data_IF_768859715146
#
_entry.id   IF_768859715146
#
_cell.length_a   1.000
_cell.length_b   1.000
_cell.length_c   1.000
_cell.angle_alpha   90.00
_cell.angle_beta   90.00
_cell.angle_gamma   90.00
#
_symmetry.space_group_name_H-M   'P 1'
#
loop_
_entity.id
_entity.type
_entity.pdbx_description
1 polymer ?
#
# COMPACT_ATOMS: atom_id res chain seq x y z
N UNK A 1 61.63 22.17 32.24
CA UNK A 1 61.28 22.76 31.28
C UNK A 1 60.63 22.56 30.17
N UNK A 2 59.18 22.55 30.20
CA UNK A 2 58.22 22.01 29.20
C UNK A 2 58.47 22.60 27.52
N UNK A 3 58.10 21.78 26.10
CA UNK A 3 57.78 21.79 25.23
C UNK A 3 56.87 20.70 24.56
N UNK A 4 55.50 21.25 24.50
CA UNK A 4 54.57 20.86 24.20
C UNK A 4 54.59 21.07 22.34
N UNK A 5 54.00 19.52 21.61
CA UNK A 5 53.51 19.62 20.86
C UNK A 5 52.07 18.75 21.07
N UNK A 6 51.02 19.37 21.38
CA UNK A 6 49.61 19.05 21.13
C UNK A 6 49.68 19.42 19.76
N UNK A 7 49.07 18.35 18.80
CA UNK A 7 48.68 18.41 17.14
C UNK A 7 47.55 17.69 17.14
N UNK A 8 46.42 17.80 17.36
CA UNK A 8 44.59 17.67 17.17
C UNK A 8 44.70 16.80 15.85
N UNK A 9 44.61 15.62 15.86
CA UNK A 9 43.82 15.01 15.07
C UNK A 9 42.35 14.68 15.16
N UNK A 10 41.25 15.69 14.72
CA UNK A 10 39.84 15.51 15.02
C UNK A 10 39.22 14.14 14.78
N UNK A 11 38.51 13.13 15.48
CA UNK A 11 37.72 12.44 14.84
C UNK A 11 36.47 13.00 14.42
N UNK A 12 36.27 13.07 13.11
CA UNK A 12 35.36 13.51 12.37
C UNK A 12 33.88 12.71 13.38
N UNK A 13 32.88 13.51 13.65
CA UNK A 13 31.52 13.49 13.64
C UNK A 13 30.70 12.19 13.76
N UNK A 14 30.14 11.64 14.41
CA UNK A 14 29.04 10.93 14.51
C UNK A 14 28.23 11.10 14.07
N UNK A 15 28.33 10.56 12.75
CA UNK A 15 26.51 10.59 11.48
C UNK A 15 25.75 10.26 12.75
N UNK A 16 24.86 11.14 13.05
CA UNK A 16 23.39 10.54 13.33
C UNK A 16 22.98 10.04 12.25
N UNK A 17 22.14 8.71 12.47
CA UNK A 17 21.87 7.91 11.65
C UNK A 17 20.55 8.41 11.56
N UNK A 18 20.15 9.18 10.56
CA UNK A 18 18.66 9.99 9.78
C UNK A 18 17.68 8.67 9.83
N UNK A 19 16.85 8.81 10.25
CA UNK A 19 15.57 7.93 10.87
C UNK A 19 14.89 8.04 9.54
N UNK A 20 14.48 6.97 9.06
CA UNK A 20 14.02 6.92 7.16
C UNK A 20 12.74 6.56 7.62
N UNK A 21 12.40 5.38 8.72
CA UNK A 21 11.12 4.99 8.56
C UNK A 21 10.06 5.29 9.97
N UNK A 22 9.13 5.71 9.98
CA UNK A 22 8.42 5.99 11.07
C UNK A 22 6.95 5.32 11.42
N UNK A 23 6.41 4.91 12.40
CA UNK A 23 5.59 4.28 12.65
C UNK A 23 4.44 4.91 13.16
N UNK A 24 3.29 4.66 12.72
CA UNK A 24 1.51 5.36 14.05
C UNK A 24 0.79 4.01 13.68
N UNK A 25 0.62 4.26 14.90
CA UNK A 25 -1.15 3.40 15.30
C UNK A 25 -1.57 4.03 16.51
N UNK A 26 -2.64 3.50 16.89
CA UNK A 26 -3.98 4.30 17.99
C UNK A 26 -2.93 5.07 19.17
N UNK A 27 -3.08 6.65 19.34
CA UNK A 27 -2.20 6.87 20.42
C UNK A 27 -0.88 6.87 20.10
N UNK A 28 -0.36 6.67 19.43
CA UNK A 28 1.40 6.61 18.94
C UNK A 28 1.49 6.84 17.33
N UNK A 29 2.30 7.92 17.52
CA UNK A 29 3.33 7.84 16.54
C UNK A 29 4.26 8.87 16.50
N UNK A 30 5.27 8.36 15.80
CA UNK A 30 7.00 8.95 15.21
C UNK A 30 6.66 10.30 14.47
N UNK A 31 5.55 10.11 14.01
CA UNK A 31 5.90 11.62 13.25
C UNK A 31 4.55 12.37 13.50
N UNK A 32 4.67 13.30 12.80
CA UNK A 32 3.06 15.03 13.10
C UNK A 32 3.17 15.47 11.82
N UNK A 33 1.76 16.26 12.05
CA UNK A 33 1.43 17.27 10.64
C UNK A 33 2.15 17.83 9.89
N UNK A 34 3.22 18.72 10.54
CA UNK A 34 4.22 19.40 10.59
C UNK A 34 5.17 18.90 9.24
N UNK A 35 5.34 17.13 9.42
CA UNK A 35 6.42 16.65 8.51
C UNK A 35 5.86 16.11 7.60
N UNK A 36 5.40 17.20 6.64
CA UNK A 36 4.93 16.67 5.14
C UNK A 36 6.01 16.93 3.95
N UNK A 37 6.98 17.44 4.48
CA UNK A 37 7.63 17.38 3.57
C UNK A 37 8.89 15.84 3.52
N UNK A 38 8.73 15.07 4.84
CA UNK A 38 9.59 14.08 4.57
C UNK A 38 8.31 12.74 4.79
N UNK A 39 7.45 12.69 5.27
CA UNK A 39 6.09 11.60 5.06
C UNK A 39 4.91 12.17 4.32
N UNK A 40 5.44 12.52 3.43
CA UNK A 40 4.21 13.13 2.78
C UNK A 40 2.96 13.69 2.98
N UNK A 41 2.10 14.35 2.03
CA UNK A 41 0.70 14.81 2.82
C UNK A 41 0.12 13.84 3.59
N UNK A 42 0.13 12.57 3.22
CA UNK A 42 -0.76 11.44 3.61
C UNK A 42 -0.10 10.75 4.58
N UNK A 43 0.97 10.26 4.76
CA UNK A 43 1.55 10.04 6.31
C UNK A 43 1.96 10.78 7.08
N UNK A 44 2.17 12.18 7.10
CA UNK A 44 1.68 13.11 7.88
C UNK A 44 0.55 13.00 8.39
N UNK A 45 -0.95 13.36 7.99
CA UNK A 45 -1.84 12.78 8.33
C UNK A 45 -2.56 11.78 8.61
N UNK A 46 -1.63 11.17 8.66
CA UNK A 46 -1.79 9.22 9.43
C UNK A 46 -1.24 9.60 10.61
N UNK A 47 -0.23 9.85 10.58
CA UNK A 47 0.72 10.01 12.00
C UNK A 47 -0.33 11.28 12.95
N UNK A 48 -0.88 12.41 12.27
CA UNK A 48 -1.83 13.21 12.66
C UNK A 48 -2.88 12.48 13.23
N UNK A 49 -3.71 11.81 12.99
CA UNK A 49 -4.92 10.89 13.35
C UNK A 49 -4.73 10.00 14.26
N UNK A 50 -3.36 9.05 14.56
CA UNK A 50 -3.17 8.21 14.97
C UNK A 50 -2.34 9.13 16.64
N UNK A 51 -1.59 10.00 16.43
CA UNK A 51 -1.36 11.01 17.75
C UNK A 51 -2.57 11.66 18.37
N UNK A 52 -3.52 12.29 17.86
CA UNK A 52 -4.92 12.74 18.16
C UNK A 52 -6.02 11.14 18.55
N UNK A 53 -5.31 10.36 18.92
CA UNK A 53 -6.13 9.01 19.42
C UNK A 53 -6.88 8.35 18.91
N UNK A 54 -7.22 8.73 17.42
CA UNK A 54 -8.25 8.32 15.96
C UNK A 54 -8.01 6.99 16.51
N UNK A 55 -8.72 6.14 15.83
CA UNK A 55 -8.49 4.45 15.54
C UNK A 55 -7.86 4.37 13.83
N UNK A 56 -7.02 4.93 14.15
CA UNK A 56 -6.42 4.39 12.65
C UNK A 56 -5.32 2.98 12.71
N UNK A 57 -5.94 2.28 11.91
CA UNK A 57 -4.90 0.50 11.83
C UNK A 57 -3.41 1.17 11.26
N UNK A 58 -2.79 0.18 12.17
CA UNK A 58 -1.22 0.58 12.62
C UNK A 58 -0.69 0.30 11.30
N UNK A 59 0.69 1.26 11.06
CA UNK A 59 1.57 1.10 9.76
C UNK A 59 2.83 1.94 10.18
N UNK A 60 3.39 1.92 8.83
CA UNK A 60 4.75 2.51 9.21
C UNK A 60 4.75 3.74 7.76
N UNK A 61 5.62 4.84 7.69
CA UNK A 61 5.94 5.59 6.02
C UNK A 61 7.31 5.60 6.64
N UNK A 62 7.40 5.12 4.96
CA UNK A 62 9.05 5.06 4.54
C UNK A 62 9.23 6.82 3.93
N UNK A 63 10.36 7.79 4.37
CA UNK A 63 10.42 8.64 4.05
C UNK A 63 10.99 8.99 2.42
N UNK A 64 10.22 10.55 2.24
CA UNK A 64 10.65 11.23 0.83
C UNK A 64 12.13 10.93 0.63
N UNK A 65 13.35 11.11 1.72
CA UNK A 65 14.46 11.08 1.43
C UNK A 65 15.27 9.92 1.76
N UNK A 66 14.32 8.80 2.04
CA UNK A 66 14.43 7.25 1.81
C UNK A 66 14.45 7.80 0.56
N UNK A 67 13.24 8.15 -0.78
CA UNK A 67 13.16 7.85 -2.22
C UNK A 67 14.42 8.32 -2.97
N UNK A 68 14.62 9.84 -2.17
CA UNK A 68 15.82 10.45 -3.13
C UNK A 68 16.93 9.91 -2.87
N UNK A 69 17.12 8.80 -1.86
CA UNK A 69 18.68 7.78 -1.39
C UNK A 69 18.00 6.48 -2.47
N UNK A 70 16.85 6.28 -2.88
CA UNK A 70 16.91 5.64 -3.66
C UNK A 70 17.43 5.33 -5.17
N UNK A 71 16.95 6.60 -5.66
CA UNK A 71 17.08 7.14 -7.22
C UNK A 71 18.19 7.25 -7.04
N UNK A 72 18.80 8.34 -6.65
CA UNK A 72 20.65 8.48 -6.40
C UNK A 72 21.43 7.88 -6.41
N UNK A 73 21.02 6.46 -5.36
CA UNK A 73 22.09 5.40 -5.61
C UNK A 73 21.61 4.08 -6.61
N UNK A 74 21.05 4.44 -7.74
CA UNK A 74 21.18 3.94 -8.68
C UNK A 74 19.70 2.90 -8.95
N UNK A 75 18.45 3.22 -7.85
CA UNK A 75 17.38 2.54 -7.88
C UNK A 75 17.46 1.20 -7.10
N UNK A 76 18.46 0.89 -5.98
CA UNK A 76 18.12 0.06 -5.30
C UNK A 76 17.99 0.33 -3.90
N UNK A 77 17.22 -0.80 -3.15
CA UNK A 77 16.83 -0.52 -1.80
C UNK A 77 17.66 -0.98 -0.88
N UNK A 78 18.55 0.02 -0.79
CA UNK A 78 19.65 -0.31 0.51
C UNK A 78 19.17 -1.88 1.77
N UNK A 79 20.17 -2.24 2.09
CA UNK A 79 19.82 -3.37 2.83
C UNK A 79 19.63 -2.40 4.38
N UNK A 80 20.45 -1.75 4.92
CA UNK A 80 19.97 -0.50 6.10
C UNK A 80 18.50 -0.38 5.97
N UNK A 81 18.09 0.61 5.10
CA UNK A 81 16.68 0.57 4.79
C UNK A 81 15.92 -0.32 5.18
N UNK A 82 16.11 -1.67 4.71
CA UNK A 82 15.16 -3.03 4.32
C UNK A 82 15.58 -3.06 5.97
N UNK A 83 16.47 -2.83 6.60
CA UNK A 83 16.40 -3.36 8.26
C UNK A 83 15.54 -2.48 9.11
N UNK A 84 16.02 -1.50 8.34
CA UNK A 84 14.59 -0.30 9.64
C UNK A 84 13.47 -0.51 9.09
N UNK A 85 12.74 -1.37 8.09
CA UNK A 85 11.41 -1.29 7.67
C UNK A 85 10.79 -2.54 8.06
N UNK A 86 11.85 -3.67 8.32
CA UNK A 86 11.53 -5.16 9.09
C UNK A 86 11.43 -4.71 10.73
N UNK A 87 12.06 -3.73 11.11
CA UNK A 87 12.26 -3.61 12.18
C UNK A 87 11.01 -2.58 12.94
N UNK A 88 10.67 -1.66 12.11
CA UNK A 88 9.58 -0.64 11.85
C UNK A 88 7.72 -1.92 12.18
N UNK A 89 8.41 -2.59 10.61
CA UNK A 89 6.91 -3.70 10.47
C UNK A 89 6.74 -4.52 12.04
N UNK A 90 8.07 -4.92 12.49
CA UNK A 90 7.77 -5.89 13.84
C UNK A 90 6.75 -4.89 15.01
N UNK A 91 6.61 -4.06 14.87
CA UNK A 91 5.62 -2.88 15.77
C UNK A 91 4.63 -3.23 14.98
N UNK A 92 4.06 -3.33 13.63
CA UNK A 92 2.70 -3.28 13.25
C UNK A 92 1.55 -4.62 13.31
N UNK A 93 3.33 -5.95 13.01
CA UNK A 93 2.99 -7.46 14.01
C UNK A 93 2.44 -7.75 15.46
N UNK A 94 3.02 -6.65 15.95
CA UNK A 94 2.78 -7.06 17.57
C UNK A 94 1.92 -6.23 18.04
N UNK A 95 1.48 -4.59 17.16
CA UNK A 95 0.31 -4.22 17.65
C UNK A 95 -1.27 -5.09 17.01
N UNK A 96 -1.66 -5.83 16.09
CA UNK A 96 -2.34 -6.20 15.41
C UNK A 96 -2.34 -7.85 16.10
N UNK A 97 -1.18 -8.48 16.63
CA UNK A 97 -1.19 -9.75 17.13
C UNK A 97 -1.53 -10.58 16.28
N UNK A 98 -0.90 -10.52 15.00
CA UNK A 98 -0.55 -11.13 13.24
C UNK A 98 0.69 -10.70 12.78
N UNK A 99 1.09 -11.86 11.99
CA UNK A 99 2.27 -11.96 11.59
C UNK A 99 2.21 -11.80 9.93
N UNK A 100 2.88 -11.26 9.05
CA UNK A 100 3.08 -11.27 7.29
C UNK A 100 3.74 -12.82 7.07
N UNK A 101 2.37 -13.38 6.29
CA UNK A 101 2.70 -14.60 6.20
C UNK A 101 2.27 -15.94 6.58
N UNK A 102 1.13 -15.33 8.44
CA UNK A 102 1.21 -16.52 8.62
C UNK A 102 -0.10 -17.22 8.16
N UNK A 103 -0.53 -18.18 7.98
CA UNK A 103 -2.06 -18.70 7.48
C UNK A 103 -2.57 -18.94 9.11
N UNK A 104 -1.97 -19.18 10.26
CA UNK A 104 -3.16 -18.73 11.32
C UNK A 104 -3.67 -17.65 11.62
N UNK A 105 -2.62 -16.85 11.79
CA UNK A 105 -2.81 -14.92 12.05
C UNK A 105 -2.28 -14.31 10.67
N UNK A 106 -3.00 -14.14 9.55
CA UNK A 106 -2.69 -13.44 8.74
C UNK A 106 -2.87 -12.09 8.82
N UNK A 107 -1.38 -11.16 8.73
CA UNK A 107 -1.52 -9.94 8.89
C UNK A 107 -1.33 -9.47 6.65
N UNK A 108 -2.30 -9.24 6.51
CA UNK A 108 -2.10 -8.36 5.05
C UNK A 108 -1.77 -6.98 5.39
N UNK A 109 -0.99 -6.17 4.60
CA UNK A 109 -1.35 -4.36 4.35
C UNK A 109 -1.01 -3.92 3.00
N UNK A 110 -1.85 -2.83 2.98
CA UNK A 110 -1.59 -2.23 1.75
C UNK A 110 -0.47 -1.31 1.76
N UNK A 111 0.01 -0.73 0.37
CA UNK A 111 1.18 -0.11 0.44
C UNK A 111 0.39 0.47 -0.75
N UNK A 112 0.99 2.48 -0.11
CA UNK A 112 0.24 3.61 -0.78
C UNK A 112 1.72 4.62 -0.84
N UNK A 113 1.31 5.36 -2.30
CA UNK A 113 2.43 6.55 -2.96
C UNK A 113 1.85 7.80 -1.65
N UNK A 114 2.40 8.37 -1.18
CA UNK A 114 2.33 10.05 -0.68
C UNK A 114 3.59 10.84 -0.81
N UNK A 115 3.51 11.91 -1.78
CA UNK A 115 3.91 12.64 -2.18
C UNK A 115 4.15 14.11 -0.90
N UNK A 116 4.48 15.13 -0.85
CA UNK A 116 4.22 16.10 0.00
C UNK A 116 2.87 17.14 -0.50
N UNK A 117 2.88 17.21 -1.90
CA UNK A 117 2.19 17.93 -2.83
C UNK A 117 0.57 16.28 -3.58
N UNK A 118 -0.22 16.23 -3.53
CA UNK A 118 -1.02 15.55 -4.48
C UNK A 118 -0.61 15.95 -5.86
N UNK A 119 -0.43 14.45 -6.21
CA UNK A 119 0.23 13.86 -7.37
C UNK A 119 -0.30 13.07 -8.26
N UNK A 120 -0.38 13.49 -9.48
CA UNK A 120 -1.52 12.35 -10.87
C UNK A 120 -0.38 11.75 -11.27
N UNK A 121 -0.38 9.96 -10.70
CA UNK A 121 0.79 9.24 -11.77
C UNK A 121 1.70 9.18 -11.09
N UNK A 122 1.65 8.98 -9.58
CA UNK A 122 1.89 8.28 -8.75
C UNK A 122 1.81 6.79 -8.29
N UNK A 123 2.29 5.96 -8.10
CA UNK A 123 2.06 4.35 -8.45
C UNK A 123 0.51 4.59 -7.51
N UNK A 124 -0.51 3.51 -8.03
CA UNK A 124 -1.31 3.28 -7.67
C UNK A 124 -1.38 2.53 -6.45
N UNK A 125 -2.95 2.45 -5.57
CA UNK A 125 -2.42 1.95 -4.29
C UNK A 125 -2.71 0.11 -4.37
N UNK A 126 -1.72 -0.73 -3.83
CA UNK A 126 -1.89 -2.23 -3.48
C UNK A 126 -2.37 -2.44 -2.19
N UNK A 127 -3.18 -3.30 -2.33
CA UNK A 127 -4.01 -3.53 -1.62
C UNK A 127 -3.98 -5.21 -1.17
N UNK A 128 -4.31 -5.65 0.40
CA UNK A 128 -3.99 -7.10 0.56
C UNK A 128 -2.76 -8.29 0.09
N UNK A 129 -1.79 -7.19 0.26
CA UNK A 129 -0.13 -7.64 0.33
C UNK A 129 -0.20 -8.56 1.37
N UNK A 130 0.59 -9.71 0.94
CA UNK A 130 0.86 -10.84 1.92
C UNK A 130 -0.31 -11.96 1.75
N UNK A 131 -0.53 -12.11 0.49
CA UNK A 131 -1.45 -13.45 0.26
C UNK A 131 -0.35 -13.92 -0.49
N UNK A 132 -0.89 -15.19 -0.25
CA UNK A 132 -0.28 -16.22 -1.11
C UNK A 132 -1.54 -17.73 -1.06
N UNK A 133 -1.01 -18.73 -1.22
CA UNK A 133 -1.97 -20.24 -1.41
C UNK A 133 -2.16 -20.36 0.22
N UNK A 134 -1.33 -20.61 0.93
CA UNK A 134 -1.05 -20.99 2.63
C UNK A 134 -1.95 -19.68 3.47
N UNK A 135 -1.31 -18.81 2.96
CA UNK A 135 -2.45 -17.67 3.61
C UNK A 135 -3.65 -17.45 3.54
N UNK A 136 -3.90 -17.67 1.87
CA UNK A 136 -5.63 -16.76 1.11
C UNK A 136 -6.52 -18.63 1.79
N UNK A 137 -5.63 -19.82 2.43
CA UNK A 137 -6.54 -20.97 2.43
C UNK A 137 -6.75 -20.70 4.17
N UNK A 138 -5.92 -20.16 5.04
CA UNK A 138 -6.20 -19.97 6.12
C UNK A 138 -7.49 -18.48 6.39
N UNK A 139 -6.82 -17.67 5.47
CA UNK A 139 -8.16 -16.42 5.71
C UNK A 139 -9.40 -16.91 4.86
N UNK A 140 -9.77 -17.74 4.23
CA UNK A 140 -11.06 -18.44 3.85
C UNK A 140 -11.48 -19.33 4.88
N UNK A 141 -10.70 -19.68 5.85
CA UNK A 141 -11.32 -20.77 6.83
C UNK A 141 -11.89 -20.17 7.86
N UNK A 142 -11.20 -18.59 7.68
CA UNK A 142 -12.07 -17.64 8.98
C UNK A 142 -12.89 -16.68 8.41
N UNK A 143 -13.26 -16.00 7.32
CA UNK A 143 -13.65 -15.17 6.84
C UNK A 143 -14.58 -15.53 5.63
N UNK A 144 -14.29 -16.56 5.16
CA UNK A 144 -14.76 -17.53 4.23
C UNK A 144 -14.29 -17.48 2.57
N UNK A 145 -14.81 -18.37 2.31
CA UNK A 145 -13.53 -19.17 0.88
C UNK A 145 -13.93 -18.21 -0.59
N UNK A 146 -14.64 -17.33 -0.31
CA UNK A 146 -15.85 -16.25 -1.75
C UNK A 146 -14.69 -14.88 -1.24
N UNK A 147 -14.56 -14.84 -0.15
CA UNK A 147 -13.95 -13.58 0.28
C UNK A 147 -12.10 -13.42 -0.48
N UNK A 148 -11.86 -15.02 0.33
CA UNK A 148 -10.61 -14.80 0.99
C UNK A 148 -10.24 -15.38 -1.16
N UNK A 149 -10.59 -15.70 -2.09
CA UNK A 149 -10.44 -15.90 -3.33
C UNK A 149 -10.74 -14.73 -4.28
N UNK A 150 -11.55 -14.02 -3.76
CA UNK A 150 -12.05 -12.69 -4.40
C UNK A 150 -10.75 -12.09 -4.25
N UNK A 151 -10.42 -11.46 -3.17
CA UNK A 151 -9.06 -10.81 -2.71
C UNK A 151 -7.83 -11.09 -3.22
N UNK A 152 -7.54 -12.53 -3.17
CA UNK A 152 -6.53 -13.18 -4.02
C UNK A 152 -6.20 -12.67 -5.42
N UNK A 153 -7.55 -12.76 -6.28
CA UNK A 153 -7.26 -12.90 -7.83
C UNK A 153 -6.79 -11.37 -7.67
N UNK A 154 -7.49 -10.20 -6.94
CA UNK A 154 -7.62 -8.87 -7.11
C UNK A 154 -6.23 -8.12 -6.32
N UNK A 155 -5.43 -8.84 -6.25
CA UNK A 155 -3.81 -8.72 -5.47
C UNK A 155 -3.16 -9.29 -6.65
N UNK A 156 -3.27 -10.62 -6.91
CA UNK A 156 -2.33 -10.86 -7.98
C UNK A 156 -2.69 -9.64 -9.49
N UNK A 157 -3.75 -9.30 -9.80
CA UNK A 157 -3.76 -8.56 -11.21
C UNK A 157 -3.61 -7.32 -10.18
N UNK A 158 -3.77 -6.70 -9.17
CA UNK A 158 -3.20 -5.09 -8.80
C UNK A 158 -1.43 -5.20 -8.77
N UNK A 159 -1.15 -6.36 -8.00
CA UNK A 159 0.04 -6.15 -7.80
C UNK A 159 0.79 -6.59 -9.10
N UNK A 160 0.83 -7.54 -9.99
CA UNK A 160 0.68 -7.66 -11.28
C UNK A 160 1.08 -6.39 -12.17
N UNK A 161 -0.35 -5.71 -12.41
CA UNK A 161 -0.02 -4.49 -13.16
C UNK A 161 0.98 -3.33 -12.49
N UNK A 162 0.76 -3.39 -10.85
CA UNK A 162 1.40 -1.93 -10.57
C UNK A 162 2.55 -1.98 -9.92
N UNK A 163 3.16 -3.38 -9.31
CA UNK A 163 4.32 -3.77 -9.46
C UNK A 163 5.58 -4.42 -10.44
N UNK A 164 4.58 -5.75 -10.99
CA UNK A 164 5.27 -5.84 -11.65
C UNK A 164 5.25 -5.66 -13.31
N UNK A 165 4.27 -4.38 -14.27
CA UNK A 165 4.32 -4.05 -15.25
C UNK A 165 3.69 -4.63 -15.88
N UNK A 166 2.76 -5.62 -15.30
CA UNK A 166 1.84 -7.08 -16.16
C UNK A 166 0.57 -6.04 -16.79
N UNK A 167 0.36 -5.95 -17.72
CA UNK A 167 -0.82 -5.00 -18.35
C UNK A 167 -2.54 -5.81 -17.56
N UNK A 168 -2.96 -5.07 -17.08
CA UNK A 168 -4.28 -4.91 -16.01
C UNK A 168 -5.02 -6.08 -17.45
N UNK A 169 -5.19 -5.75 -18.99
CA UNK A 169 -6.22 -6.40 -19.75
C UNK A 169 -6.00 -7.88 -19.85
N UNK A 170 -4.67 -8.42 -19.26
CA UNK A 170 -4.20 -9.70 -19.46
C UNK A 170 -5.25 -10.83 -18.28
N UNK A 171 -5.31 -9.91 -17.68
CA UNK A 171 -6.25 -10.19 -16.09
C UNK A 171 -7.47 -10.53 -16.07
N UNK A 172 -8.07 -9.39 -17.27
CA UNK A 172 -9.28 -9.32 -17.56
C UNK A 172 -9.61 -10.05 -18.73
N UNK A 173 -8.96 -10.58 -19.42
CA UNK A 173 -9.09 -11.54 -20.49
C UNK A 173 -9.43 -12.98 -19.49
N UNK A 174 -8.55 -13.42 -18.93
CA UNK A 174 -8.95 -14.48 -18.36
C UNK A 174 -9.92 -14.36 -17.43
N UNK A 175 -10.79 -13.35 -17.09
CA UNK A 175 -11.87 -13.42 -16.36
C UNK A 175 -13.15 -13.40 -17.15
N UNK A 176 -12.50 -12.79 -18.48
CA UNK A 176 -14.41 -12.80 -19.28
C UNK A 176 -14.06 -14.43 -19.82
N UNK A 177 -13.31 -15.09 -20.24
CA UNK A 177 -13.12 -16.20 -20.55
C UNK A 177 -14.00 -17.29 -19.62
N UNK A 178 -13.62 -17.11 -18.11
CA UNK A 178 -13.90 -17.94 -17.15
C UNK A 178 -15.90 -17.47 -17.16
N UNK A 179 -15.83 -15.98 -17.28
CA UNK A 179 -16.91 -15.69 -17.25
C UNK A 179 -18.24 -15.89 -18.83
N UNK A 180 -17.67 -16.34 -20.26
CA UNK A 180 -18.72 -16.68 -21.07
C UNK A 180 -18.48 -18.37 -20.72
N UNK A 181 -17.37 -19.15 -20.09
CA UNK A 181 -17.14 -21.06 -20.15
C UNK A 181 -18.50 -20.75 -18.92
N UNK A 182 -18.62 -20.44 -18.07
CA UNK A 182 -19.72 -20.12 -16.85
C UNK A 182 -20.86 -19.34 -17.24
N UNK A 183 -20.78 -18.92 -18.75
CA UNK A 183 -22.39 -18.24 -19.13
C UNK A 183 -22.93 -17.35 -18.28
N UNK A 184 -22.10 -16.54 -17.56
CA UNK A 184 -22.31 -15.14 -16.80
C UNK A 184 -22.23 -13.78 -17.21
N UNK A 185 -22.82 -13.08 -16.58
CA UNK A 185 -22.19 -11.86 -16.67
C UNK A 185 -21.69 -10.59 -15.68
N UNK A 186 -22.24 -11.08 -14.29
CA UNK A 186 -21.75 -9.92 -13.67
C UNK A 186 -20.56 -11.20 -12.82
N UNK A 187 -19.24 -10.45 -12.59
CA UNK A 187 -18.38 -10.97 -11.13
C UNK A 187 -19.24 -11.63 -10.14
N UNK A 188 -19.90 -10.80 -9.54
CA UNK A 188 -20.28 -11.19 -8.82
C UNK A 188 -21.30 -13.06 -8.59
N UNK A 189 -21.42 -13.16 -9.73
CA UNK A 189 -22.02 -14.55 -9.91
C UNK A 189 -21.05 -15.57 -10.20
N UNK A 190 -19.32 -15.31 -10.10
CA UNK A 190 -18.33 -16.33 -10.10
C UNK A 190 -19.09 -16.92 -8.23
N UNK A 191 -18.64 -18.14 -8.38
CA UNK A 191 -18.65 -19.26 -7.17
C UNK A 191 -17.52 -18.70 -6.37
N UNK A 192 -16.76 -19.46 -4.90
CA UNK A 192 -15.44 -20.05 -4.43
C UNK A 192 -14.87 -20.50 -5.47
N UNK A 193 -15.45 -21.91 -5.99
CA UNK A 193 -14.72 -22.92 -6.87
C UNK A 193 -14.39 -22.00 -8.36
N UNK A 194 -15.01 -21.31 -9.05
CA UNK A 194 -14.59 -20.25 -9.91
C UNK A 194 -13.66 -19.59 -9.96
N UNK A 195 -13.39 -18.74 -8.40
CA UNK A 195 -12.79 -17.84 -8.20
C UNK A 195 -11.22 -18.41 -8.15
N UNK A 196 -10.84 -19.63 -7.19
CA UNK A 196 -10.21 -20.70 -7.02
C UNK A 196 -9.47 -21.56 -8.30
N UNK A 197 -10.23 -21.42 -9.17
CA UNK A 197 -9.45 -21.63 -10.55
C UNK A 197 -8.84 -20.75 -11.24
N UNK A 198 -9.52 -19.52 -11.55
CA UNK A 198 -9.38 -18.23 -11.71
C UNK A 198 -7.88 -17.67 -11.07
N UNK A 199 -7.79 -18.12 -10.03
CA UNK A 199 -6.09 -17.38 -9.08
C UNK A 199 -5.19 -18.20 -9.88
N UNK A 200 -5.32 -19.83 -9.98
CA UNK A 200 -4.49 -20.26 -11.07
C UNK A 200 -4.27 -19.84 -12.45
N UNK A 201 -5.14 -19.62 -12.80
CA UNK A 201 -5.10 -18.68 -14.55
C UNK A 201 -4.09 -17.23 -13.74
N UNK A 202 -4.45 -16.11 -12.64
CA UNK A 202 -3.73 -15.13 -12.86
C UNK A 202 -2.27 -15.76 -12.35
N UNK A 203 -2.05 -16.72 -12.13
CA UNK A 203 -0.74 -16.87 -11.64
C UNK A 203 -0.07 -17.10 -12.98
N UNK A 204 -0.65 -18.10 -14.28
CA UNK A 204 -0.15 -18.70 -15.47
C UNK A 204 -0.14 -17.17 -16.03
N UNK A 205 -0.45 -16.09 -15.90
CA UNK A 205 -0.29 -14.56 -16.34
C UNK A 205 0.73 -14.23 -16.42
N UNK A 206 1.42 -14.52 -14.66
CA UNK A 206 2.99 -13.71 -14.54
C UNK A 206 3.82 -14.80 -15.00
N UNK A 207 3.70 -15.87 -15.41
CA UNK A 207 4.78 -16.77 -16.00
C UNK A 207 4.73 -16.37 -17.58
N UNK A 208 3.77 -16.72 -18.36
CA UNK A 208 3.31 -16.05 -19.75
C UNK A 208 3.92 -14.40 -20.23
N UNK A 209 3.90 -13.53 -19.26
CA UNK A 209 4.38 -12.43 -19.27
C UNK A 209 5.53 -12.18 -18.73
N UNK A 210 6.21 -12.33 -18.12
CA UNK A 210 8.18 -12.32 -17.03
C UNK A 210 8.83 -13.19 -17.23
N UNK A 211 8.02 -14.52 -17.52
CA UNK A 211 8.53 -15.88 -17.47
C UNK A 211 9.09 -16.28 -16.21
N UNK A 212 8.74 -15.28 -15.08
CA UNK A 212 8.63 -15.50 -13.62
C UNK A 212 7.22 -15.68 -12.91
N UNK A 213 7.72 -16.89 -11.69
CA UNK A 213 6.09 -16.99 -11.05
C UNK A 213 5.62 -16.03 -10.09
N UNK A 214 4.55 -15.75 -10.06
CA UNK A 214 4.16 -14.84 -8.98
C UNK A 214 5.14 -14.57 -7.60
N UNK A 215 5.30 -14.19 -7.02
CA UNK A 215 6.03 -14.00 -5.57
C UNK A 215 5.26 -14.33 -4.54
N UNK A 216 5.36 -15.73 -4.06
CA UNK A 216 4.41 -16.02 -2.94
C UNK A 216 5.27 -15.81 -1.35
N UNK A 217 6.33 -15.38 -1.28
CA UNK A 217 7.21 -14.74 0.06
C UNK A 217 6.43 -13.43 0.11
N UNK A 218 5.59 -13.27 1.55
CA UNK A 218 5.22 -11.49 1.24
C UNK A 218 6.41 -10.84 1.26
N UNK A 219 7.31 -10.85 2.08
CA UNK A 219 8.71 -10.18 2.50
C UNK A 219 9.13 -9.60 1.41
N UNK A 220 9.13 -10.38 0.13
CA UNK A 220 9.76 -10.13 -1.19
C UNK A 220 7.94 -9.06 -1.91
N UNK A 221 7.47 -9.47 -1.66
CA UNK A 221 5.97 -8.55 -2.02
C UNK A 221 6.23 -7.41 -1.74
N UNK A 222 6.36 -7.06 -0.02
CA UNK A 222 6.74 -5.98 -0.01
C UNK A 222 7.81 -5.21 -0.73
N UNK A 223 8.88 -5.81 -0.57
CA UNK A 223 10.20 -5.07 -0.98
C UNK A 223 9.89 -4.91 -2.30
N UNK A 224 9.43 -5.50 -3.26
CA UNK A 224 9.59 -5.17 -4.86
C UNK A 224 7.87 -3.85 -4.67
N UNK A 225 7.30 -4.06 -3.72
CA UNK A 225 6.13 -2.92 -3.63
C UNK A 225 6.84 -1.41 -3.24
N UNK A 226 7.82 -1.39 -2.57
CA UNK A 226 7.97 -0.21 -2.00
C UNK A 226 9.06 -0.07 -3.34
N UNK A 227 9.87 -0.67 -3.89
CA UNK A 227 10.32 -0.43 -4.91
C UNK A 227 9.71 0.38 -6.08
N UNK A 228 8.39 -0.07 -6.71
CA UNK A 228 7.67 0.27 -7.35
C UNK A 228 7.15 1.78 -6.99
N UNK A 229 6.95 1.76 -5.70
CA UNK A 229 6.53 3.16 -5.52
C UNK A 229 7.73 4.06 -5.72
N UNK A 230 9.03 3.64 -5.38
CA UNK A 230 9.91 4.90 -5.61
C UNK A 230 10.02 4.90 -6.82
N UNK A 231 10.05 4.14 -7.78
CA UNK A 231 9.96 4.12 -9.20
C UNK A 231 8.94 5.06 -9.77
N UNK A 232 7.82 4.62 -9.51
CA UNK A 232 6.46 5.84 -9.70
C UNK A 232 6.86 7.38 -9.72
N UNK A 233 7.90 7.77 -8.90
CA UNK A 233 8.53 9.09 -8.98
C UNK A 233 8.59 9.59 -10.17
N UNK A 234 9.58 9.05 -11.02
CA UNK A 234 9.85 9.29 -12.56
C UNK A 234 9.35 8.49 -13.04
N UNK A 235 8.05 8.18 -13.35
CA UNK A 235 7.08 7.94 -14.51
C UNK A 235 6.71 9.02 -15.08
N UNK A 236 7.01 8.82 -16.27
CA UNK A 236 6.80 9.94 -17.22
C UNK A 236 5.03 10.66 -17.18
N UNK A 237 4.66 10.15 -16.46
CA UNK A 237 3.03 10.74 -16.08
C UNK A 237 3.59 11.94 -15.23
N UNK A 238 4.10 11.47 -13.97
CA UNK A 238 4.50 12.09 -12.61
C UNK A 238 5.63 12.98 -13.18
N UNK A 239 6.47 12.72 -13.58
CA UNK A 239 7.61 14.05 -14.56
C UNK A 239 6.41 14.96 -15.42
N UNK A 240 5.97 14.66 -16.26
CA UNK A 240 5.21 15.97 -16.64
C UNK A 240 4.23 16.48 -16.09
N UNK A 241 3.47 15.86 -14.71
CA UNK A 241 3.00 16.93 -14.22
C UNK A 241 3.93 17.77 -13.01
N UNK A 242 5.21 17.06 -12.92
CA UNK A 242 5.77 18.44 -11.90
C UNK A 242 6.35 19.39 -12.83
N UNK A 243 6.29 19.28 -14.73
CA UNK A 243 7.40 19.97 -15.41
C UNK A 243 5.60 21.37 -15.56
N UNK A 244 4.67 20.33 -15.89
CA UNK A 244 3.39 21.39 -16.41
C UNK A 244 2.89 22.60 -14.79
N UNK A 245 3.14 21.77 -13.51
CA UNK A 245 2.87 22.92 -12.88
C UNK A 245 4.07 23.49 -11.97
N UNK A 246 5.10 23.90 -12.86
CA UNK A 246 6.07 24.03 -12.23
C UNK A 246 6.88 23.70 -10.60
N UNK A 247 6.58 22.27 -10.58
CA UNK A 247 6.84 21.77 -9.10
C UNK A 247 8.25 21.28 -9.07
N UNK A 248 9.34 22.58 -8.16
CA UNK A 248 10.45 21.97 -7.84
C UNK A 248 10.82 22.21 -6.63
N UNK A 249 11.95 21.18 -6.05
CA UNK A 249 12.03 21.35 -4.53
C UNK A 249 11.57 20.12 -3.89
N UNK A 250 10.91 19.15 -4.28
CA UNK A 250 10.03 18.08 -4.33
C UNK A 250 11.69 16.46 -3.85
N UNK A 251 11.90 15.96 -2.72
CA UNK A 251 13.04 14.89 -2.88
C UNK A 251 12.87 13.76 -3.25
N UNK A 252 11.55 13.54 -3.60
CA UNK A 252 10.25 12.04 -4.12
C UNK A 252 8.99 11.82 -2.89
N UNK A 253 8.77 10.60 -3.20
CA UNK A 253 7.42 10.17 -2.72
C UNK A 253 7.68 9.35 -1.18
N UNK A 254 7.21 9.20 -0.27
CA UNK A 254 7.02 8.51 0.88
C UNK A 254 6.09 7.22 0.56
N UNK A 255 6.68 6.26 0.78
CA UNK A 255 5.76 5.45 1.27
C UNK A 255 4.90 4.79 2.09
N UNK A 256 3.60 4.37 2.16
CA UNK A 256 2.80 4.23 3.27
C UNK A 256 2.21 2.81 3.43
N UNK A 257 2.97 2.10 4.74
CA UNK A 257 2.24 0.35 4.49
C UNK A 257 1.25 0.38 6.02
N UNK A 258 0.26 -0.20 5.55
CA UNK A 258 -0.96 -0.11 6.94
C UNK A 258 -1.32 -0.80 7.11
N UNK A 259 -1.71 -1.81 7.63
CA UNK A 259 -2.45 -2.91 8.07
C UNK A 259 -4.10 -2.83 7.47
N UNK A 260 -3.85 -3.97 6.77
CA UNK A 260 -5.37 -4.03 6.02
C UNK A 260 -6.68 -4.41 6.87
N UNK A 261 -8.08 -3.27 6.74
CA UNK A 261 -9.19 -3.81 7.42
C UNK A 261 -9.89 -4.19 6.26
N UNK A 262 -10.81 -5.20 6.84
CA UNK A 262 -11.76 -5.84 5.95
C UNK A 262 -13.23 -5.07 5.89
N UNK A 263 -13.71 -4.27 4.95
CA UNK A 263 -14.90 -4.19 4.84
C UNK A 263 -16.19 -4.91 4.18
N UNK A 264 -15.50 -6.10 3.67
CA UNK A 264 -16.42 -7.21 3.06
C UNK A 264 -16.10 -8.20 3.83
N UNK A 265 -16.31 -8.31 5.17
CA UNK A 265 -16.20 -9.92 5.99
C UNK A 265 -17.88 -10.21 6.00
N UNK A 266 -18.87 -9.37 5.56
CA UNK A 266 -20.15 -9.45 5.65
C UNK A 266 -21.00 -8.20 5.88
N UNK A 267 -22.04 -8.63 6.65
CA UNK A 267 -23.52 -7.75 6.57
C UNK A 267 -23.15 -6.07 7.98
N UNK A 268 -22.30 -6.64 8.91
CA UNK A 268 -21.70 -5.87 9.77
C UNK A 268 -20.60 -4.78 9.40
N UNK A 269 -20.02 -5.11 8.01
CA UNK A 269 -18.71 -4.79 7.82
C UNK A 269 -19.06 -3.85 6.75
N UNK A 270 -18.26 -2.97 6.66
CA UNK A 270 -18.32 -1.89 5.36
C UNK A 270 -17.43 -0.80 5.31
N UNK A 271 -17.51 0.15 4.11
CA UNK A 271 -16.42 0.89 4.01
C UNK A 271 -17.11 2.40 3.04
N UNK A 272 -16.54 3.62 3.40
CA UNK A 272 -17.22 4.66 2.90
C UNK A 272 -16.54 5.75 3.20
N UNK A 273 -17.22 6.93 2.05
CA UNK A 273 -15.94 8.26 2.49
C UNK A 273 -17.12 9.65 2.56
N UNK A 274 -16.40 10.68 3.69
CA UNK A 274 -17.37 11.09 3.56
C UNK A 274 -16.75 12.82 3.82
N UNK A 275 -17.38 13.66 3.83
CA UNK A 275 -16.88 15.10 4.18
C UNK A 275 -17.64 15.88 5.29
N UNK A 276 -16.96 16.47 6.32
CA UNK A 276 -17.71 16.88 7.30
C UNK A 276 -18.82 18.14 6.94
N UNK A 277 -18.61 18.69 5.90
CA UNK A 277 -19.29 19.82 5.49
C UNK A 277 -19.71 19.41 3.66
N UNK A 278 -20.93 19.52 3.27
CA UNK A 278 -21.13 19.40 2.21
C UNK A 278 -20.20 19.93 0.99
N UNK A 279 -19.49 19.49 -0.27
CA UNK A 279 -18.42 20.18 -0.78
C UNK A 279 -18.86 21.04 -1.92
N UNK A 280 -20.04 21.16 -2.50
CA UNK A 280 -21.02 21.84 -3.78
C UNK A 280 -21.52 23.18 -2.62
N UNK A 281 -22.27 22.80 -1.72
CA UNK A 281 -23.30 23.77 -1.47
C UNK A 281 -22.24 24.87 0.52
N UNK A 282 -20.95 24.06 1.06
CA UNK A 282 -20.83 24.44 2.21
C UNK A 282 -21.71 23.88 2.97
N UNK A 283 -22.44 23.54 3.48
CA UNK A 283 -23.91 22.77 4.22
C UNK A 283 -23.12 22.25 5.29
N UNK A 284 -23.21 22.81 6.72
CA UNK A 284 -23.07 21.76 7.90
C UNK A 284 -23.50 20.50 8.11
N UNK A 285 -23.81 19.78 7.20
CA UNK A 285 -24.18 18.10 7.25
C UNK A 285 -23.29 16.89 6.49
N UNK A 286 -23.24 16.52 7.84
CA UNK A 286 -22.33 15.17 6.92
C UNK A 286 -22.72 14.76 5.54
N UNK A 287 -21.61 14.49 4.43
CA UNK A 287 -22.13 14.32 3.44
C UNK A 287 -20.85 13.15 2.66
N UNK A 288 -21.47 11.90 2.41
CA UNK A 288 -20.95 10.65 1.87
C UNK A 288 -21.64 9.59 1.16
N UNK A 289 -20.56 8.55 1.18
CA UNK A 289 -20.88 7.37 0.77
C UNK A 289 -20.51 5.97 1.64
N UNK A 290 -21.78 4.78 1.98
CA UNK A 290 -21.08 3.66 2.31
C UNK A 290 -21.58 2.72 2.06
N UNK A 291 -21.29 1.45 1.66
CA UNK A 291 -21.39 0.58 1.20
C UNK A 291 -21.18 -0.66 2.08
N UNK A 292 -21.62 -0.95 2.42
CA UNK A 292 -21.98 -2.29 2.94
C UNK A 292 -21.18 -3.79 2.48
N UNK A 293 -20.34 -4.63 2.88
CA UNK A 293 -20.06 -5.26 2.70
C UNK A 293 -19.09 -5.35 1.32
N UNK A 294 -18.65 -4.50 1.35
CA UNK A 294 -17.77 -3.76 0.46
C UNK A 294 -15.87 -3.49 0.21
N UNK A 295 -15.11 -4.02 -0.27
CA UNK A 295 -14.12 -3.10 -0.25
C UNK A 295 -13.40 -1.55 -1.07
N UNK A 296 -13.06 -0.67 -0.58
CA UNK A 296 -12.70 0.51 -1.72
C UNK A 296 -11.67 -0.04 -2.89
N UNK A 297 -12.13 -0.51 -3.90
CA UNK A 297 -11.17 -0.25 -5.07
C UNK A 297 -10.62 0.86 -5.31
N UNK A 298 -9.26 1.12 -6.09
CA UNK A 298 -8.98 2.52 -6.41
C UNK A 298 -10.16 3.16 -7.50
N UNK A 299 -10.57 4.71 -7.11
CA UNK A 299 -11.29 5.41 -7.24
C UNK A 299 -11.98 5.48 -8.93
N UNK A 300 -10.64 4.93 -9.49
CA UNK A 300 -11.14 4.30 -11.22
C UNK A 300 -12.08 2.98 -11.51
N UNK A 301 -12.41 2.48 -10.32
CA UNK A 301 -13.37 1.20 -10.28
C UNK A 301 -14.36 1.38 -9.36
N UNK A 302 -15.10 2.56 -8.90
CA UNK A 302 -16.08 2.47 -8.26
C UNK A 302 -17.69 2.61 -9.32
N UNK A 303 -18.39 1.72 -9.36
CA UNK A 303 -19.39 1.31 -9.69
C UNK A 303 -20.36 2.48 -8.72
N UNK A 304 -21.25 3.24 -8.62
CA UNK A 304 -21.61 4.33 -8.05
C UNK A 304 -23.48 3.62 -7.62
N UNK A 305 -23.41 2.95 -6.14
CA UNK A 305 -24.50 2.80 -5.76
C UNK A 305 -25.10 3.70 -4.96
N UNK A 306 -25.79 4.47 -5.61
CA UNK A 306 -26.66 5.89 -4.57
C UNK A 306 -27.62 4.92 -3.52
N UNK A 307 -27.14 5.46 -2.53
CA UNK A 307 -28.36 5.38 -1.44
C UNK A 307 -29.22 6.35 -1.44
N UNK A 308 -30.37 6.50 -2.03
CA UNK A 308 -31.22 7.29 -1.49
C UNK A 308 -31.81 7.15 -0.36
N UNK A 309 -31.30 8.12 0.40
CA UNK A 309 -32.12 8.04 1.72
C UNK A 309 -32.78 9.46 2.08
#
# INVERSE_FOLDING_TARGET
>A
MASEDCTNGLIKGNSSVKKRVFVFGKGRSDGNKSMKALLGGKGANLAEMASIGLSVPPGLTISTEACEEYVSGGKKLSDSLWDEVMIAFSFVEKEMGALLGDPLRPLLVSVRSGAAISMPGMMDTVLNLGLNDEVVSGLASRSGKRLAYDSYRRFLDMFGDVVMGIPHNLFEEKLQNLKDERRINLDTDLTSSDLKDLVEEYKNVYISSKGESFPSDPKLQLKLAIQAVFDSWDSPRAVKYRNINQITGLKGTAVNIQCMVFGNMGDSSGTGVLFTRNPSTGEKKLYGEFLINAQVLPASSCRIIRANG
#
